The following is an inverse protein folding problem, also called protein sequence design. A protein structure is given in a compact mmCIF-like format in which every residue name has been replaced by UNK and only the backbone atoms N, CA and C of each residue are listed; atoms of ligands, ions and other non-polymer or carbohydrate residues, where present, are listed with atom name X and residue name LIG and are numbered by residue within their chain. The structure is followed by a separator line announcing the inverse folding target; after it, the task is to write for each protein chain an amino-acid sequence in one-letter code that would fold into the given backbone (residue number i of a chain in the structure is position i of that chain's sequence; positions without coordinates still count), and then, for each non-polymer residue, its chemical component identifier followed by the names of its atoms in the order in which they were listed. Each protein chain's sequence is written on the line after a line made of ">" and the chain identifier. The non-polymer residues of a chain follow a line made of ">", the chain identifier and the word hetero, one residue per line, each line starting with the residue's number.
data_IF_150295369783
#
_entry.id   IF_150295369783
#
_cell.length_a   1.000
_cell.length_b   1.000
_cell.length_c   1.000
_cell.angle_alpha   90.00
_cell.angle_beta   90.00
_cell.angle_gamma   90.00
#
_symmetry.space_group_name_H-M   'P 1'
#
loop_
_entity.id
_entity.type
_entity.pdbx_description
1 polymer ?
#
# COMPACT_ATOMS: atom_id res chain seq x y z
N UNK A 1 -14.44 76.52 -37.98
CA UNK A 1 -14.19 75.05 -37.81
C UNK A 1 -14.20 75.12 -36.11
N UNK A 2 -15.55 73.85 -35.92
CA UNK A 2 -15.35 73.71 -34.76
C UNK A 2 -14.42 72.16 -34.14
N UNK A 3 -13.63 72.55 -32.72
CA UNK A 3 -13.10 71.62 -32.22
C UNK A 3 -13.82 70.36 -31.59
N UNK A 4 -13.67 69.18 -31.77
CA UNK A 4 -14.23 68.18 -30.90
C UNK A 4 -13.35 67.68 -30.05
N UNK A 5 -13.87 67.28 -28.68
CA UNK A 5 -13.59 66.87 -27.40
C UNK A 5 -14.17 65.57 -27.54
N UNK A 6 -12.90 64.85 -27.69
CA UNK A 6 -13.27 63.51 -27.48
C UNK A 6 -12.50 63.33 -25.21
N UNK A 7 -13.67 62.70 -24.62
CA UNK A 7 -13.91 62.54 -24.06
C UNK A 7 -13.06 60.86 -23.55
N UNK A 8 -12.13 60.72 -23.10
CA UNK A 8 -11.62 58.90 -22.83
C UNK A 8 -11.84 58.77 -21.33
N UNK A 9 -13.14 58.08 -20.91
CA UNK A 9 -13.27 57.14 -19.97
C UNK A 9 -12.88 56.33 -19.79
N UNK A 10 -11.94 55.94 -18.70
CA UNK A 10 -11.37 54.36 -18.31
C UNK A 10 -12.08 53.92 -16.85
N UNK A 11 -12.60 52.74 -17.41
CA UNK A 11 -13.45 51.75 -16.57
C UNK A 11 -12.48 51.62 -16.01
N UNK A 12 -12.64 51.49 -14.38
CA UNK A 12 -11.98 51.04 -13.34
C UNK A 12 -12.20 49.74 -12.94
N UNK A 13 -12.43 48.22 -13.30
CA UNK A 13 -12.89 47.11 -12.96
C UNK A 13 -11.97 46.51 -11.77
N UNK A 14 -12.72 47.03 -10.52
CA UNK A 14 -12.34 46.49 -9.14
C UNK A 14 -12.44 44.41 -9.57
N UNK A 15 -11.28 43.71 -9.48
CA UNK A 15 -11.70 42.39 -9.45
C UNK A 15 -11.08 42.43 -7.78
N UNK A 16 -12.18 42.16 -7.18
CA UNK A 16 -12.48 41.46 -5.97
C UNK A 16 -12.01 40.04 -5.81
N UNK A 17 -10.52 39.81 -5.82
CA UNK A 17 -10.10 38.28 -5.63
C UNK A 17 -10.56 38.05 -3.99
N UNK A 18 -11.36 37.55 -3.83
CA UNK A 18 -11.91 36.64 -2.60
C UNK A 18 -10.68 34.88 -2.47
N UNK A 19 -9.41 35.64 -2.39
CA UNK A 19 -8.76 34.84 -2.09
C UNK A 19 -9.00 33.81 -0.30
N UNK A 20 -9.11 32.56 -1.49
CA UNK A 20 -9.39 31.03 0.44
C UNK A 20 -8.06 31.55 0.23
N UNK A 21 -8.00 32.17 1.94
CA UNK A 21 -7.42 31.97 2.92
C UNK A 21 -7.09 31.00 3.82
N UNK A 22 -5.98 29.84 3.68
CA UNK A 22 -6.11 28.75 4.52
C UNK A 22 -5.85 29.29 5.80
N UNK A 23 -6.76 28.83 6.49
CA UNK A 23 -6.37 28.92 8.12
C UNK A 23 -5.63 28.56 8.52
N UNK A 24 -4.70 27.76 7.75
CA UNK A 24 -3.65 26.87 8.48
C UNK A 24 -2.05 27.49 8.14
N UNK A 25 -2.12 28.59 7.40
CA UNK A 25 -0.53 29.30 7.63
C UNK A 25 -0.80 30.13 8.57
N UNK A 26 -1.62 30.51 9.44
CA UNK A 26 -1.67 31.43 10.26
C UNK A 26 -0.82 31.28 11.33
N UNK A 27 -0.26 29.87 11.61
CA UNK A 27 1.08 30.02 12.97
C UNK A 27 2.07 29.32 12.95
N UNK A 28 3.24 29.04 13.60
CA UNK A 28 4.15 28.95 13.65
C UNK A 28 4.14 27.17 14.28
N UNK A 29 2.99 26.41 13.84
CA UNK A 29 2.97 25.51 14.22
C UNK A 29 3.63 24.49 13.36
N UNK A 30 3.86 23.10 13.80
CA UNK A 30 4.57 21.37 13.48
C UNK A 30 3.65 20.87 11.64
N UNK A 31 2.98 21.23 11.77
CA UNK A 31 1.96 21.43 10.69
C UNK A 31 1.88 22.54 9.24
N UNK A 32 2.10 23.71 9.77
CA UNK A 32 2.46 24.81 9.05
C UNK A 32 4.04 24.21 8.31
N UNK A 33 4.62 24.08 9.76
CA UNK A 33 6.44 24.13 8.93
C UNK A 33 6.88 22.78 8.45
N UNK A 34 5.20 21.52 8.44
CA UNK A 34 5.77 20.77 6.99
C UNK A 34 5.57 20.96 5.66
N UNK A 35 4.26 21.50 5.86
CA UNK A 35 4.21 22.38 4.45
C UNK A 35 4.87 23.34 4.12
N UNK A 36 5.80 24.01 4.72
CA UNK A 36 6.89 25.26 4.38
C UNK A 36 7.94 23.58 4.07
N UNK A 37 8.64 23.25 5.08
CA UNK A 37 9.74 22.42 4.74
C UNK A 37 9.32 21.80 3.48
N UNK A 38 8.13 20.98 2.91
CA UNK A 38 7.55 20.70 1.59
C UNK A 38 8.32 21.88 0.48
N UNK A 39 7.47 22.85 0.20
CA UNK A 39 7.73 23.40 -0.37
C UNK A 39 8.88 24.18 -0.90
N UNK A 40 9.86 24.03 0.08
CA UNK A 40 11.44 23.92 -0.05
C UNK A 40 12.05 23.10 -0.13
N UNK A 41 11.83 21.62 -0.96
CA UNK A 41 12.38 20.26 -1.17
C UNK A 41 13.03 19.64 0.33
N UNK A 42 12.53 20.07 0.86
CA UNK A 42 13.07 19.55 1.91
C UNK A 42 12.09 18.29 2.95
N UNK A 43 12.29 17.30 1.96
CA UNK A 43 10.97 16.10 2.11
C UNK A 43 11.20 15.54 3.37
N UNK A 44 11.99 15.41 3.89
CA UNK A 44 12.82 14.32 5.26
C UNK A 44 11.99 15.16 5.96
N UNK A 45 12.71 16.55 6.27
CA UNK A 45 12.43 17.31 7.71
C UNK A 45 10.61 17.19 7.49
N UNK A 46 10.22 17.75 6.29
CA UNK A 46 8.41 17.70 6.39
C UNK A 46 7.86 16.61 7.27
N UNK A 47 8.31 15.58 6.73
CA UNK A 47 7.96 14.72 7.49
C UNK A 47 8.11 14.49 9.07
N UNK A 48 9.47 14.94 9.64
CA UNK A 48 9.81 15.17 11.04
C UNK A 48 8.87 15.80 11.71
N UNK A 49 8.36 17.18 10.52
CA UNK A 49 7.70 18.34 11.36
C UNK A 49 5.86 17.57 11.34
N UNK A 50 5.82 16.50 10.26
CA UNK A 50 4.44 15.53 10.01
C UNK A 50 3.99 14.69 11.84
N UNK A 51 5.31 13.82 12.13
CA UNK A 51 5.53 13.53 13.39
C UNK A 51 4.97 13.84 14.66
N UNK A 52 5.79 15.23 14.28
CA UNK A 52 5.59 16.31 15.69
C UNK A 52 4.17 16.17 15.63
N UNK A 53 4.02 16.69 14.59
CA UNK A 53 2.08 17.16 14.66
C UNK A 53 1.34 16.03 15.30
N UNK A 54 2.08 14.85 14.65
CA UNK A 54 0.59 13.94 14.88
C UNK A 54 0.78 13.40 16.60
N UNK A 55 1.91 13.82 17.08
CA UNK A 55 1.87 13.87 18.63
C UNK A 55 1.14 14.46 19.47
N UNK A 56 0.53 15.77 18.54
CA UNK A 56 -0.04 16.99 19.14
C UNK A 56 -1.39 15.92 20.22
N UNK A 57 -1.83 16.20 21.65
CA UNK A 57 -2.71 15.45 22.44
C UNK A 57 -4.43 16.15 22.21
N UNK A 58 -4.45 17.00 20.86
CA UNK A 58 -5.56 17.56 20.77
C UNK A 58 -5.90 18.08 19.34
N UNK A 59 -5.19 16.44 17.88
CA UNK A 59 -5.01 16.90 17.01
C UNK A 59 -6.52 16.53 16.40
N UNK A 60 -7.22 17.27 15.52
CA UNK A 60 -8.38 17.44 15.17
C UNK A 60 -8.52 16.35 13.80
N UNK A 61 -9.89 15.84 13.68
CA UNK A 61 -9.92 15.00 12.39
C UNK A 61 -9.53 15.50 11.37
N UNK A 62 -10.27 17.09 10.89
CA UNK A 62 -9.50 17.30 9.57
C UNK A 62 -8.19 18.01 9.64
N UNK A 63 -7.17 18.01 11.20
CA UNK A 63 -5.96 18.14 10.78
C UNK A 63 -5.36 16.59 10.45
N UNK A 64 -5.69 15.91 11.29
CA UNK A 64 -5.05 14.13 10.48
C UNK A 64 -5.47 14.42 9.45
N UNK A 65 -6.91 14.70 8.64
CA UNK A 65 -6.88 14.17 7.00
C UNK A 65 -5.76 15.20 5.98
N UNK A 66 -5.36 16.68 6.78
CA UNK A 66 -4.52 16.86 6.10
C UNK A 66 -3.23 16.62 5.97
N UNK A 67 -2.48 16.58 7.26
CA UNK A 67 -1.51 15.66 7.49
C UNK A 67 -1.39 14.31 6.68
N UNK A 68 -2.56 13.35 6.37
CA UNK A 68 -2.65 12.37 5.36
C UNK A 68 -2.40 12.64 3.99
N UNK A 69 -2.63 14.10 3.88
CA UNK A 69 -2.93 14.59 2.33
C UNK A 69 -1.37 14.99 2.24
N UNK A 70 -0.60 15.87 3.21
CA UNK A 70 0.18 16.80 2.86
C UNK A 70 1.15 15.26 2.72
N UNK A 71 1.06 13.95 3.70
CA UNK A 71 1.79 12.91 2.96
C UNK A 71 1.75 11.84 2.27
N UNK A 72 0.64 12.09 1.52
CA UNK A 72 0.45 11.68 0.12
C UNK A 72 1.16 12.28 -0.65
N UNK A 73 1.18 13.79 -0.65
CA UNK A 73 1.83 14.56 -1.71
C UNK A 73 3.33 14.37 -1.82
N UNK A 74 4.36 14.09 -0.24
CA UNK A 74 5.20 14.09 0.16
C UNK A 74 5.69 12.73 -0.95
N UNK A 75 5.00 11.70 -0.61
CA UNK A 75 5.33 10.21 -1.12
C UNK A 75 5.48 10.19 -2.57
N UNK A 76 4.84 11.32 -3.62
CA UNK A 76 5.03 11.67 -4.77
C UNK A 76 6.39 11.78 -5.72
N UNK A 77 7.12 12.55 -4.70
CA UNK A 77 8.02 13.16 -4.96
C UNK A 77 9.37 12.36 -5.30
N UNK A 78 9.31 11.20 -4.56
CA UNK A 78 10.10 9.82 -4.75
C UNK A 78 9.76 8.55 -4.91
N UNK A 79 8.64 8.41 -4.61
CA UNK A 79 8.12 7.29 -3.83
C UNK A 79 8.68 7.03 -2.68
N UNK A 80 8.95 7.77 -1.61
CA UNK A 80 8.88 7.97 -0.53
C UNK A 80 9.98 7.80 0.36
N UNK A 81 10.92 7.67 -0.46
CA UNK A 81 12.73 6.89 -0.54
C UNK A 81 13.19 8.20 0.19
N UNK A 82 12.69 9.06 0.44
CA UNK A 82 13.84 10.64 1.27
C UNK A 82 12.57 10.76 2.34
N UNK A 83 11.49 9.97 2.48
CA UNK A 83 10.52 10.42 3.37
C UNK A 83 11.45 10.59 4.81
N UNK A 84 12.13 9.72 5.00
CA UNK A 84 13.08 8.81 6.33
C UNK A 84 14.42 9.06 6.40
N UNK A 85 15.19 9.92 7.03
CA UNK A 85 16.83 10.00 6.86
C UNK A 85 17.23 8.52 7.89
N UNK A 86 16.06 8.12 8.90
CA UNK A 86 16.53 6.99 10.00
C UNK A 86 17.45 5.86 9.34
N UNK A 87 18.31 5.14 9.07
CA UNK A 87 19.30 4.32 8.65
C UNK A 87 18.11 2.83 9.38
N UNK A 88 17.93 1.89 9.03
CA UNK A 88 18.48 0.79 9.83
C UNK A 88 19.46 0.49 10.64
N UNK A 89 19.61 -0.08 11.71
CA UNK A 89 20.69 -0.33 12.05
C UNK A 89 21.61 -1.55 11.57
N UNK A 90 23.13 -1.49 11.69
CA UNK A 90 23.67 -2.79 10.79
C UNK A 90 23.41 -4.35 11.24
N UNK A 91 22.50 -4.17 12.18
CA UNK A 91 22.50 -6.04 12.41
C UNK A 91 20.67 -6.06 11.62
N UNK A 92 20.04 -5.21 11.31
CA UNK A 92 18.67 -5.36 10.89
C UNK A 92 18.50 -4.59 8.82
N UNK A 93 18.56 -5.93 8.24
CA UNK A 93 18.60 -5.91 6.51
C UNK A 93 17.60 -5.05 6.29
N UNK A 94 16.48 -5.85 6.50
CA UNK A 94 15.06 -4.83 6.10
C UNK A 94 14.11 -5.32 6.91
N UNK A 95 13.03 -4.06 6.44
CA UNK A 95 11.58 -4.16 7.54
C UNK A 95 10.71 -4.04 6.02
N UNK A 96 9.35 -4.51 6.25
CA UNK A 96 8.67 -4.35 5.40
C UNK A 96 7.27 -4.51 5.85
N UNK A 97 6.07 -3.59 6.03
CA UNK A 97 4.57 -3.54 5.97
C UNK A 97 4.31 -3.61 5.40
N UNK A 98 2.94 -4.84 5.42
CA UNK A 98 2.24 -5.17 4.47
C UNK A 98 0.58 -5.08 4.79
N UNK A 99 -0.25 -3.92 4.21
CA UNK A 99 -1.87 -3.93 4.54
C UNK A 99 -1.96 -4.37 3.31
N UNK A 100 -3.19 -5.77 3.84
CA UNK A 100 -3.79 -6.31 2.80
C UNK A 100 -5.20 -6.35 2.64
N UNK A 101 -5.68 -6.24 1.80
CA UNK A 101 -7.50 -6.26 1.91
C UNK A 101 -7.24 -7.57 0.89
N UNK A 102 -8.07 -8.75 1.82
CA UNK A 102 -8.66 -10.15 0.91
C UNK A 102 -9.84 -10.36 0.76
N UNK A 103 -10.80 -10.40 0.02
CA UNK A 103 -11.59 -11.16 -0.83
C UNK A 103 -11.62 -12.23 -1.24
N UNK A 104 -12.69 -13.51 -0.10
CA UNK A 104 -12.62 -14.23 -0.98
C UNK A 104 -14.38 -14.46 -1.57
N UNK A 105 -14.85 -15.16 -1.97
CA UNK A 105 -16.15 -15.85 -2.47
C UNK A 105 -17.30 -15.84 -1.32
N UNK A 106 -17.01 -15.53 0.37
CA UNK A 106 -17.96 -15.68 1.37
C UNK A 106 -17.49 -14.22 1.89
N UNK A 107 -16.63 -13.55 1.98
CA UNK A 107 -16.21 -12.44 2.93
C UNK A 107 -14.70 -11.59 2.25
N UNK A 108 -14.90 -10.34 2.69
CA UNK A 108 -13.96 -9.50 2.83
C UNK A 108 -13.21 -9.34 4.10
N UNK A 109 -12.12 -9.17 4.41
CA UNK A 109 -11.73 -8.85 5.79
C UNK A 109 -9.81 -8.12 5.43
N UNK A 110 -9.47 -8.13 6.79
CA UNK A 110 -8.38 -7.17 6.23
C UNK A 110 -7.28 -7.80 7.30
N UNK A 111 -5.93 -7.63 6.49
CA UNK A 111 -4.58 -8.43 7.35
C UNK A 111 -3.66 -7.73 7.15
N UNK A 112 -2.83 -7.46 8.36
CA UNK A 112 -1.40 -6.75 8.49
C UNK A 112 -0.21 -7.43 8.77
N UNK A 113 0.39 -7.52 7.60
CA UNK A 113 2.11 -8.12 8.27
C UNK A 113 3.14 -7.55 8.56
N UNK A 114 3.89 -8.18 9.14
CA UNK A 114 5.53 -7.18 9.83
C UNK A 114 6.06 -8.33 9.09
N UNK A 115 7.56 -8.26 8.41
CA UNK A 115 7.73 -8.92 7.98
C UNK A 115 9.60 -8.25 8.01
N UNK A 116 10.53 -9.11 8.06
CA UNK A 116 12.21 -8.56 7.99
C UNK A 116 13.04 -9.34 8.03
N UNK A 117 14.45 -9.10 7.67
CA UNK A 117 15.72 -10.11 8.10
C UNK A 117 17.08 -9.36 8.71
N UNK A 118 17.61 -10.05 9.89
CA UNK A 118 18.57 -9.60 10.30
C UNK A 118 19.59 -10.61 9.90
N UNK A 119 20.61 -9.89 10.66
CA UNK A 119 22.32 -10.84 10.59
C UNK A 119 22.55 -11.44 12.46
N UNK A 120 21.61 -10.56 13.16
CA UNK A 120 22.26 -11.13 14.35
C UNK A 120 21.03 -11.55 14.62
N UNK A 121 19.92 -11.36 14.20
CA UNK A 121 18.70 -12.09 14.63
C UNK A 121 17.61 -11.16 15.54
N UNK A 122 16.50 -11.54 15.20
CA UNK A 122 15.46 -10.25 16.10
C UNK A 122 15.21 -11.16 17.39
N UNK A 123 14.66 -10.77 18.54
CA UNK A 123 14.23 -11.72 19.98
C UNK A 123 12.44 -11.19 19.77
N UNK A 124 12.20 -9.93 19.65
CA UNK A 124 11.26 -9.23 19.76
C UNK A 124 10.71 -7.86 18.46
N UNK A 125 9.32 -8.01 18.40
CA UNK A 125 8.91 -7.13 17.52
C UNK A 125 7.72 -6.60 17.66
N UNK A 126 7.73 -5.29 17.67
CA UNK A 126 6.30 -4.52 18.08
C UNK A 126 6.06 -3.60 17.36
N UNK A 127 5.09 -3.52 16.79
CA UNK A 127 4.40 -2.11 16.17
C UNK A 127 3.02 -1.66 17.16
N UNK A 128 3.26 -0.65 17.29
CA UNK A 128 1.77 0.22 17.56
C UNK A 128 1.55 1.52 17.14
N UNK A 129 0.23 1.73 16.90
CA UNK A 129 -0.59 2.79 16.47
C UNK A 129 -0.35 3.81 17.75
N UNK A 130 0.18 5.12 17.54
CA UNK A 130 -0.01 6.23 18.36
C UNK A 130 -0.72 7.11 19.11
N UNK A 131 -1.00 7.35 20.07
CA UNK A 131 -0.44 6.62 21.36
C UNK A 131 -0.09 4.93 21.50
N UNK A 132 -1.25 4.92 22.17
CA UNK A 132 -1.05 3.23 23.03
C UNK A 132 -1.80 2.01 22.17
N UNK A 133 -1.98 1.96 20.97
CA UNK A 133 -2.74 0.90 20.51
C UNK A 133 -1.74 -0.41 20.14
N UNK A 134 -1.97 -1.36 20.65
CA UNK A 134 -0.89 -2.72 19.93
C UNK A 134 -1.46 -3.03 18.76
N UNK A 135 -0.76 -2.88 17.40
CA UNK A 135 -1.30 -3.73 16.24
C UNK A 135 -0.83 -5.00 16.26
N UNK A 136 0.28 -5.39 16.66
CA UNK A 136 0.98 -6.74 16.55
C UNK A 136 2.30 -6.49 17.65
N UNK A 137 2.28 -7.52 17.91
CA UNK A 137 3.26 -7.64 19.16
C UNK A 137 3.56 -8.98 19.12
N UNK A 138 4.84 -10.04 18.91
CA UNK A 138 5.27 -11.23 19.63
C UNK A 138 6.59 -10.96 19.62
N UNK A 139 7.01 -12.23 20.19
CA UNK A 139 8.73 -12.67 20.64
C UNK A 139 8.81 -14.09 19.26
N UNK A 140 10.00 -14.01 19.07
CA UNK A 140 10.23 -14.64 17.64
C UNK A 140 11.17 -16.02 18.49
N UNK A 141 10.61 -17.09 17.89
CA UNK A 141 11.21 -17.73 18.11
C UNK A 141 12.74 -18.34 17.13
N UNK A 142 13.45 -19.05 18.11
CA UNK A 142 14.84 -19.27 17.27
C UNK A 142 14.59 -19.19 15.27
N UNK A 143 14.20 -19.96 15.23
CA UNK A 143 13.64 -20.21 13.65
C UNK A 143 13.39 -19.14 13.17
N UNK A 144 12.94 -18.19 13.75
CA UNK A 144 12.23 -16.91 13.01
C UNK A 144 13.36 -15.76 13.31
N UNK A 145 14.06 -15.55 14.11
CA UNK A 145 14.79 -14.86 14.23
C UNK A 145 16.16 -13.59 13.50
N UNK A 146 16.53 -14.66 11.90
CA UNK A 146 16.57 -14.13 11.18
C UNK A 146 15.78 -13.73 9.64
N UNK A 147 14.94 -14.40 10.02
CA UNK A 147 13.63 -13.88 8.91
C UNK A 147 12.30 -14.29 9.45
N UNK A 148 11.76 -13.12 10.03
CA UNK A 148 10.50 -13.33 10.86
C UNK A 148 9.27 -12.61 9.90
N UNK A 149 8.38 -13.24 9.98
CA UNK A 149 7.01 -12.72 9.39
C UNK A 149 5.73 -12.89 10.52
N UNK A 150 5.33 -11.50 11.05
CA UNK A 150 4.53 -11.72 11.53
C UNK A 150 2.94 -10.99 11.02
N UNK A 151 2.01 -11.68 11.46
CA UNK A 151 0.78 -11.89 10.92
C UNK A 151 -0.80 -11.64 11.89
N UNK A 152 -1.49 -10.16 11.51
CA UNK A 152 -2.59 -10.04 12.04
C UNK A 152 -3.42 -10.51 10.71
N UNK A 153 -4.33 -11.38 11.37
CA UNK A 153 -5.05 -11.68 10.16
C UNK A 153 -6.84 -11.70 10.63
N UNK A 154 -7.96 -11.39 9.27
CA UNK A 154 -9.13 -11.57 9.81
C UNK A 154 -10.08 -10.55 10.61
N UNK A 155 -9.56 -9.02 10.13
CA UNK A 155 -9.17 -7.92 11.05
C UNK A 155 -10.67 -7.56 9.98
N UNK A 156 -11.39 -6.91 10.72
CA UNK A 156 -13.02 -6.34 10.07
C UNK A 156 -12.68 -4.98 9.64
N UNK A 157 -11.62 -4.29 9.85
CA UNK A 157 -11.52 -3.02 9.32
C UNK A 157 -10.15 -3.41 9.26
N UNK A 158 -9.88 -2.23 7.59
CA UNK A 158 -8.25 -2.36 7.48
C UNK A 158 -7.39 -1.19 8.47
N UNK A 159 -6.07 -1.41 8.67
CA UNK A 159 -5.12 -0.96 9.41
C UNK A 159 -5.46 0.82 8.92
N UNK A 160 -5.82 1.63 10.10
CA UNK A 160 -5.76 3.09 9.52
C UNK A 160 -4.57 3.79 8.73
N UNK A 161 -4.65 4.87 8.64
CA UNK A 161 -3.63 6.09 8.43
C UNK A 161 -3.48 6.59 9.73
N UNK A 162 -1.69 7.27 9.82
CA UNK A 162 -1.93 7.75 11.36
C UNK A 162 -0.30 7.73 11.33
N UNK A 163 0.28 8.11 12.84
CA UNK A 163 1.55 7.52 13.43
C UNK A 163 1.72 6.19 13.49
N UNK A 164 2.78 5.15 13.48
CA UNK A 164 3.09 4.28 14.31
C UNK A 164 4.36 3.75 14.70
N UNK A 165 4.69 3.39 15.81
CA UNK A 165 6.26 3.31 16.26
C UNK A 165 5.96 1.35 15.91
N UNK A 166 7.78 0.96 15.10
CA UNK A 166 8.43 0.01 14.98
C UNK A 166 9.06 0.09 16.18
N UNK A 167 9.11 -1.34 16.72
CA UNK A 167 10.63 -1.37 17.74
C UNK A 167 10.68 -2.43 17.55
N UNK A 168 12.10 -2.96 17.47
CA UNK A 168 12.75 -3.82 17.46
C UNK A 168 13.78 -4.46 18.12
N UNK A 169 13.60 -6.03 18.87
CA UNK A 169 14.92 -6.02 19.94
C UNK A 169 15.51 -7.01 19.21
N UNK A 170 16.99 -6.90 18.93
CA UNK A 170 17.92 -8.06 18.75
C UNK A 170 18.23 -9.06 19.64
N UNK A 171 18.32 -10.19 19.35
CA UNK A 171 19.00 -11.21 20.27
C UNK A 171 20.29 -10.70 21.44
N UNK A 172 21.21 -9.67 21.08
CA UNK A 172 22.13 -9.40 21.40
C UNK A 172 21.67 -8.30 22.86
N UNK A 173 20.09 -7.63 22.93
CA UNK A 173 19.92 -6.72 23.84
C UNK A 173 19.61 -5.79 23.05
N UNK A 174 20.13 -5.06 21.85
CA UNK A 174 19.93 -4.19 21.32
C UNK A 174 18.70 -3.74 20.81
N UNK A 175 18.16 -2.42 20.90
CA UNK A 175 16.95 -2.20 20.91
C UNK A 175 16.94 -0.78 19.74
N UNK A 176 15.89 -1.16 18.68
CA UNK A 176 16.36 -0.04 17.43
C UNK A 176 14.17 0.17 17.65
N UNK A 177 14.00 1.74 17.61
CA UNK A 177 12.66 1.98 17.23
C UNK A 177 12.49 2.97 16.17
N UNK A 178 11.43 3.26 15.22
CA UNK A 178 11.21 4.48 14.32
C UNK A 178 9.98 4.60 13.91
N UNK A 179 9.58 5.51 13.57
CA UNK A 179 8.33 6.53 13.39
C UNK A 179 7.92 5.86 12.12
N UNK A 180 6.59 5.66 11.38
CA UNK A 180 6.35 5.04 10.39
C UNK A 180 4.99 5.80 10.25
N UNK A 181 4.36 6.72 9.56
CA UNK A 181 3.55 6.67 8.67
C UNK A 181 2.46 6.21 7.50
N UNK A 182 1.47 5.76 8.08
CA UNK A 182 0.12 5.01 6.95
C UNK A 182 -0.36 6.03 6.16
N UNK A 183 -0.29 5.96 5.08
CA UNK A 183 -1.78 7.15 3.91
C UNK A 183 -3.17 6.30 4.47
N UNK A 184 -4.06 6.78 3.81
CA UNK A 184 -5.06 6.18 3.63
C UNK A 184 -5.01 4.87 2.94
N UNK A 185 -5.68 3.71 3.40
CA UNK A 185 -5.69 2.32 2.68
C UNK A 185 -6.28 2.63 1.75
N UNK A 186 -5.94 3.63 0.79
CA UNK A 186 -7.05 2.95 -0.64
C UNK A 186 -6.19 2.85 -1.91
N UNK A 187 -6.79 2.15 -2.48
CA UNK A 187 -5.14 1.30 -3.43
C UNK A 187 -5.76 2.37 -4.97
N UNK A 188 -4.77 2.63 -5.27
CA UNK A 188 -4.47 3.59 -6.81
C UNK A 188 -5.65 2.38 -7.84
N UNK A 189 -4.99 1.11 -7.82
CA UNK A 189 -6.47 0.44 -8.70
C UNK A 189 -7.01 -0.50 -8.09
N UNK A 190 -8.19 -0.96 -8.33
CA UNK A 190 -9.02 -1.97 -7.99
C UNK A 190 -8.89 -3.73 -8.90
N UNK A 191 -8.75 -4.39 -7.93
CA UNK A 191 -8.82 -5.70 -8.92
C UNK A 191 -9.74 -6.16 -8.07
N UNK A 192 -10.85 -6.99 -9.48
CA UNK A 192 -11.97 -7.78 -8.74
C UNK A 192 -11.94 -8.81 -9.73
N UNK A 193 -12.97 -10.01 -9.37
CA UNK A 193 -13.15 -11.01 -10.16
C UNK A 193 -14.37 -10.44 -11.59
N UNK A 194 -14.08 -10.92 -12.51
CA UNK A 194 -15.08 -10.58 -13.90
C UNK A 194 -15.74 -12.44 -13.99
N UNK A 195 -14.99 -13.35 -13.95
CA UNK A 195 -15.39 -14.89 -13.60
C UNK A 195 -14.75 -15.65 -12.99
N UNK A 196 -14.73 -16.92 -13.50
CA UNK A 196 -13.92 -18.02 -12.25
C UNK A 196 -12.90 -18.10 -12.55
N UNK A 197 -12.44 -17.51 -14.13
CA UNK A 197 -10.84 -17.95 -14.36
C UNK A 197 -10.78 -16.24 -15.21
N UNK A 198 -11.29 -15.34 -14.56
CA UNK A 198 -10.73 -14.11 -15.39
C UNK A 198 -10.82 -13.12 -14.38
N UNK A 199 -10.19 -12.04 -14.39
CA UNK A 199 -10.02 -11.16 -13.15
C UNK A 199 -10.12 -9.79 -14.01
N UNK A 200 -10.83 -8.31 -13.56
CA UNK A 200 -10.68 -7.36 -14.08
C UNK A 200 -9.70 -6.57 -12.97
N UNK A 201 -8.88 -5.53 -13.64
CA UNK A 201 -7.81 -4.05 -13.07
C UNK A 201 -8.55 -3.08 -13.59
N UNK A 202 -8.87 -2.29 -12.86
CA UNK A 202 -9.03 -0.82 -13.09
C UNK A 202 -7.90 -0.31 -13.80
N UNK A 203 -8.42 0.58 -14.47
CA UNK A 203 -7.09 1.55 -15.56
C UNK A 203 -6.31 2.37 -14.19
N UNK A 204 -4.91 2.99 -14.54
CA UNK A 204 -4.58 3.64 -13.46
C UNK A 204 -4.42 5.14 -14.21
N UNK A 205 -5.07 6.34 -13.08
CA UNK A 205 -5.49 7.05 -13.93
C UNK A 205 -3.93 8.53 -13.52
N UNK A 206 -2.71 7.73 -12.99
CA UNK A 206 -2.13 8.95 -13.02
C UNK A 206 -0.49 8.06 -13.87
N UNK A 207 -0.32 8.18 -15.25
CA UNK A 207 0.90 7.67 -15.29
C UNK A 207 2.45 8.63 -15.32
N UNK A 208 2.19 9.71 -14.75
CA UNK A 208 3.35 10.50 -14.54
C UNK A 208 4.25 10.69 -13.25
N UNK A 209 3.72 9.63 -12.15
CA UNK A 209 3.82 8.91 -11.02
C UNK A 209 5.71 8.19 -10.72
N UNK A 210 6.13 9.42 -9.78
CA UNK A 210 7.47 8.62 -9.91
C UNK A 210 7.61 7.36 -8.87
N UNK A 211 6.65 6.48 -8.55
CA UNK A 211 6.26 5.20 -8.22
C UNK A 211 6.56 4.09 -9.08
N UNK A 212 6.86 3.16 -8.23
CA UNK A 212 7.08 1.87 -9.37
C UNK A 212 5.24 1.42 -9.55
N UNK A 213 5.33 1.12 -10.93
CA UNK A 213 3.84 0.93 -11.20
C UNK A 213 3.42 -0.80 -9.96
N UNK A 214 1.62 -0.56 -9.94
CA UNK A 214 1.45 -1.95 -9.42
C UNK A 214 2.13 -3.63 -9.86
N UNK A 215 2.33 -4.47 -9.15
CA UNK A 215 2.71 -5.49 -10.32
C UNK A 215 1.70 -6.78 -9.12
N UNK A 216 1.44 -7.64 -10.15
CA UNK A 216 0.41 -8.98 -9.94
C UNK A 216 1.56 -10.37 -9.39
N UNK A 217 0.98 -10.46 -8.40
CA UNK A 217 1.18 -12.15 -7.84
C UNK A 217 -0.21 -12.82 -7.89
N UNK A 218 0.42 -14.28 -8.03
CA UNK A 218 -0.76 -15.44 -9.02
C UNK A 218 0.00 -16.45 -8.20
N UNK A 219 -0.97 -17.02 -7.22
CA UNK A 219 -0.74 -18.18 -6.68
C UNK A 219 -1.82 -19.35 -6.15
N UNK A 220 -1.65 -20.16 -6.26
CA UNK A 220 -2.23 -22.08 -6.24
C UNK A 220 -1.84 -22.42 -5.21
N UNK A 221 -2.77 -22.56 -4.17
CA UNK A 221 -2.30 -23.36 -3.46
C UNK A 221 -3.24 -24.65 -3.10
N UNK A 222 -2.90 -25.73 -2.50
CA UNK A 222 -3.80 -26.95 -2.04
C UNK A 222 -5.13 -26.59 -1.37
N UNK A 223 -6.45 -26.72 -1.56
CA UNK A 223 -7.10 -26.83 -1.14
C UNK A 223 -7.53 -26.63 0.17
N UNK A 224 -6.73 -27.20 1.13
CA UNK A 224 -6.43 -27.26 2.32
C UNK A 224 -5.80 -26.64 2.78
N UNK A 225 -4.91 -25.57 2.50
CA UNK A 225 -3.78 -25.32 2.88
C UNK A 225 -3.66 -23.61 1.96
N UNK A 226 -4.55 -22.58 2.51
CA UNK A 226 -4.24 -21.59 1.79
C UNK A 226 -3.78 -20.69 1.99
N UNK A 227 -3.46 -20.80 3.79
CA UNK A 227 -2.04 -19.54 4.48
C UNK A 227 -0.27 -20.40 4.36
N UNK A 228 -0.46 -21.34 3.44
CA UNK A 228 1.12 -22.28 3.40
C UNK A 228 1.70 -21.73 2.48
N UNK A 229 2.55 -22.41 2.18
CA UNK A 229 3.62 -21.67 0.60
C UNK A 229 2.49 -22.23 -0.31
N UNK A 230 2.33 -21.34 -1.76
CA UNK A 230 1.94 -22.29 -2.89
C UNK A 230 2.70 -23.14 -3.35
N UNK A 231 2.03 -24.57 -4.34
CA UNK A 231 2.41 -24.88 -5.01
C UNK A 231 2.87 -24.52 -6.54
N UNK A 232 2.64 -23.24 -6.77
CA UNK A 232 2.67 -22.63 -7.96
C UNK A 232 2.27 -20.66 -7.78
N UNK A 233 3.66 -20.51 -8.06
CA UNK A 233 3.03 -19.07 -8.06
C UNK A 233 4.14 -18.10 -9.37
N UNK A 234 3.64 -17.26 -9.27
CA UNK A 234 3.67 -16.26 -10.56
C UNK A 234 4.00 -14.51 -10.62
N UNK A 235 5.03 -14.28 -10.90
CA UNK A 235 5.14 -12.40 -10.45
C UNK A 235 4.97 -11.75 -11.99
N UNK A 236 4.36 -10.86 -12.09
CA UNK A 236 4.34 -10.17 -13.48
C UNK A 236 4.17 -8.64 -12.90
N UNK A 237 5.34 -8.13 -13.55
CA UNK A 237 5.50 -6.89 -13.22
C UNK A 237 4.90 -5.70 -14.78
N UNK A 238 4.95 -6.45 -15.37
CA UNK A 238 4.59 -5.60 -16.89
C UNK A 238 3.31 -6.67 -17.69
N UNK A 239 2.46 -6.18 -18.49
CA UNK A 239 1.28 -6.85 -19.20
C UNK A 239 0.53 -7.62 -18.42
N UNK A 240 -0.18 -7.05 -16.93
CA UNK A 240 -0.49 -7.61 -15.97
C UNK A 240 -1.85 -8.18 -16.58
N UNK A 241 -1.36 -9.79 -16.36
CA UNK A 241 -2.29 -10.94 -17.29
C UNK A 241 -3.89 -10.91 -16.47
N UNK A 242 -5.10 -10.72 -17.29
CA UNK A 242 -6.59 -10.92 -16.43
C UNK A 242 -6.99 -12.19 -16.77
N UNK A 243 -6.36 -13.11 -16.95
CA UNK A 243 -6.98 -14.93 -16.79
C UNK A 243 -5.46 -15.56 -16.46
N UNK A 244 -6.41 -16.55 -15.92
CA UNK A 244 -5.68 -17.79 -15.23
C UNK A 244 -4.70 -18.24 -16.54
N UNK A 245 -3.53 -18.31 -16.33
CA UNK A 245 -2.48 -19.31 -17.14
C UNK A 245 -2.82 -20.80 -17.41
N UNK A 246 -2.54 -21.49 -18.33
CA UNK A 246 -2.34 -22.87 -18.18
C UNK A 246 -1.53 -23.28 -17.58
N UNK A 247 -1.71 -24.33 -16.74
CA UNK A 247 -1.24 -24.68 -15.71
C UNK A 247 -0.98 -26.21 -15.56
N UNK A 248 0.07 -26.38 -15.82
CA UNK A 248 0.91 -28.05 -15.67
C UNK A 248 0.61 -28.60 -13.77
N UNK A 249 -0.19 -28.22 -13.65
CA UNK A 249 -0.49 -29.30 -12.07
C UNK A 249 -2.08 -30.47 -12.49
N UNK A 250 -1.71 -31.70 -10.90
CA UNK A 250 -2.08 -32.85 -11.29
C UNK A 250 -4.27 -32.04 -11.05
N UNK A 251 -4.78 -33.19 -11.15
CA UNK A 251 -6.13 -32.86 -11.14
C UNK A 251 -6.82 -32.72 -9.69
N UNK A 252 -7.51 -31.75 -9.40
CA UNK A 252 -7.98 -31.54 -8.16
C UNK A 252 -8.54 -30.01 -8.26
N UNK A 253 -9.09 -30.01 -7.18
CA UNK A 253 -9.53 -28.53 -6.55
C UNK A 253 -8.52 -27.82 -5.63
N UNK A 254 -7.91 -26.90 -5.93
CA UNK A 254 -7.48 -25.70 -5.57
C UNK A 254 -7.75 -24.08 -4.93
N UNK A 255 -6.71 -23.53 -4.38
CA UNK A 255 -7.35 -22.32 -3.65
C UNK A 255 -6.45 -21.30 -4.43
N UNK A 256 -6.80 -20.58 -5.60
CA UNK A 256 -6.14 -19.76 -6.58
C UNK A 256 -6.60 -18.17 -6.07
N UNK A 257 -5.12 -17.65 -5.98
CA UNK A 257 -5.31 -16.14 -5.63
C UNK A 257 -4.42 -15.33 -6.30
N UNK A 258 -4.86 -14.09 -6.84
CA UNK A 258 -4.12 -13.09 -7.40
C UNK A 258 -4.32 -11.67 -6.44
N UNK A 259 -3.09 -11.19 -6.50
CA UNK A 259 -3.04 -9.61 -5.59
C UNK A 259 -2.51 -9.19 -6.66
N UNK A 260 -2.61 -8.00 -6.55
CA UNK A 260 -2.27 -6.44 -6.73
C UNK A 260 -1.43 -5.58 -5.98
N UNK A 261 -0.28 -5.40 -6.11
CA UNK A 261 0.85 -5.35 -4.93
C UNK A 261 1.20 -4.01 -5.37
N UNK A 262 0.74 -3.04 -4.38
CA UNK A 262 1.63 -1.22 -4.70
C UNK A 262 2.62 -1.05 -3.43
N UNK A 263 3.56 -0.71 -3.56
CA UNK A 263 4.81 -0.68 -3.38
C UNK A 263 5.28 1.10 -3.13
N UNK A 264 5.24 1.24 -2.02
CA UNK A 264 6.25 2.74 -1.57
C UNK A 264 7.15 2.48 -0.38
N UNK A 265 7.52 3.17 -0.04
CA UNK A 265 8.71 3.26 1.08
C UNK A 265 8.61 4.52 1.67
N UNK A 266 9.22 4.36 2.96
CA UNK A 266 9.51 5.91 3.97
C UNK A 266 11.00 5.66 4.31
N UNK A 267 12.08 6.31 4.13
CA UNK A 267 13.22 5.45 3.97
C UNK A 267 13.76 4.25 4.35
N UNK A 268 14.54 3.55 4.86
CA UNK A 268 14.54 2.08 4.39
C UNK A 268 13.84 1.13 4.60
N UNK A 269 12.63 1.74 4.97
CA UNK A 269 11.07 0.87 5.25
C UNK A 269 10.17 0.57 3.93
N UNK A 270 10.19 -0.76 3.54
CA UNK A 270 9.23 -0.62 2.50
C UNK A 270 7.25 -0.96 3.09
N UNK A 271 6.39 -0.56 2.27
CA UNK A 271 5.45 -0.47 2.51
C UNK A 271 4.45 -0.98 1.53
N UNK A 272 3.36 -2.00 1.68
CA UNK A 272 2.80 -2.83 0.52
C UNK A 272 1.13 -2.19 0.59
N UNK A 273 0.50 -1.94 -0.19
CA UNK A 273 -0.67 -2.08 -0.50
C UNK A 273 -1.02 -3.39 -1.18
N UNK A 274 -2.02 -3.86 -0.28
CA UNK A 274 -2.34 -5.46 -1.19
C UNK A 274 -3.55 -5.58 -1.63
N UNK A 275 -4.24 -5.55 -2.61
CA UNK A 275 -5.26 -6.35 -3.12
C UNK A 275 -5.75 -7.59 -3.10
N UNK A 276 -5.97 -8.36 -2.62
CA UNK A 276 -5.89 -9.93 -2.73
C UNK A 276 -7.29 -10.79 -3.36
N UNK A 277 -7.86 -11.45 -4.11
CA UNK A 277 -9.29 -11.61 -4.80
C UNK A 277 -8.55 -13.15 -4.67
N UNK A 278 -9.33 -14.13 -3.58
CA UNK A 278 -9.02 -15.33 -3.52
C UNK A 278 -10.56 -15.97 -3.89
N UNK A 279 -10.35 -17.18 -4.57
CA UNK A 279 -11.00 -18.40 -4.53
C UNK A 279 -11.06 -20.17 -4.89
N UNK A 280 -11.66 -20.78 -4.90
CA UNK A 280 -11.38 -22.03 -5.28
C UNK A 280 -11.65 -22.28 -6.86
N UNK A 281 -11.03 -23.32 -7.42
CA UNK A 281 -11.06 -23.69 -8.75
C UNK A 281 -10.81 -25.08 -9.11
N UNK A 282 -10.92 -25.59 -9.75
CA UNK A 282 -11.07 -26.95 -10.25
C UNK A 282 -10.10 -26.88 -11.73
N UNK A 283 -9.18 -27.76 -11.66
CA UNK A 283 -7.86 -27.93 -12.70
C UNK A 283 -8.01 -29.65 -13.14
N UNK A 284 -7.02 -30.08 -14.04
CA UNK A 284 -7.13 -29.35 -15.29
C UNK A 284 -9.05 -29.08 -15.77
N UNK A 285 -8.88 -27.83 -16.31
CA UNK A 285 -10.13 -27.58 -17.01
C UNK A 285 -10.06 -28.33 -18.21
N UNK A 286 -10.69 -29.16 -18.61
CA UNK A 286 -11.21 -29.14 -20.25
C UNK A 286 -11.46 -28.03 -20.60
N UNK A 287 -11.10 -27.55 -21.81
CA UNK A 287 -11.63 -26.12 -22.57
C UNK A 287 -12.73 -26.66 -22.95
N UNK A 288 -13.65 -26.07 -23.20
CA UNK A 288 -14.80 -26.31 -24.25
C UNK A 288 -14.78 -26.40 -25.26
N UNK A 289 -13.76 -25.90 -25.93
CA UNK A 289 -13.13 -25.91 -26.95
C UNK A 289 -12.74 -27.39 -27.41
N UNK A 290 -11.93 -27.95 -26.31
CA UNK A 290 -11.40 -29.50 -26.49
C UNK A 290 -12.49 -30.39 -25.87
N UNK A 291 -13.30 -30.20 -25.50
CA UNK A 291 -15.18 -30.85 -25.49
C UNK A 291 -15.43 -31.27 -27.36
N UNK A 292 -15.35 -30.48 -28.17
CA UNK A 292 -15.69 -30.67 -29.24
C UNK A 292 -14.66 -31.29 -30.14
N UNK A 293 -13.58 -31.74 -30.31
CA UNK A 293 -12.60 -32.41 -30.45
C UNK A 293 -12.73 -34.20 -30.13
N UNK A 294 -13.63 -34.06 -29.40
CA UNK A 294 -13.69 -35.49 -28.52
C UNK A 294 -15.43 -35.90 -29.19
N UNK A 295 -15.75 -35.83 -30.23
CA UNK A 295 -17.04 -35.53 -30.82
C UNK A 295 -16.65 -37.44 -31.75
N UNK A 296 -17.49 -38.52 -31.43
CA UNK A 296 -16.78 -39.69 -32.52
C UNK A 296 -16.84 -39.07 -33.67
N UNK A 297 -16.27 -39.55 -34.76
CA UNK A 297 -16.82 -39.42 -36.56
C UNK A 297 -18.25 -40.33 -36.36
N UNK A 298 -19.33 -39.48 -36.75
CA UNK A 298 -20.58 -40.14 -37.53
C UNK A 298 -20.07 -41.21 -38.07
N UNK A 299 -20.00 -42.49 -38.69
CA UNK A 299 -19.74 -43.18 -39.35
C UNK A 299 -20.79 -43.24 -40.48
N UNK A 300 -21.05 -42.51 -41.45
CA UNK A 300 -22.06 -42.63 -42.80
C UNK A 300 -21.56 -43.48 -43.52
N UNK A 301 -22.87 -44.48 -43.24
CA UNK A 301 -23.22 -45.70 -43.97
C UNK A 301 -24.40 -44.73 -45.11
#
# INVERSE_FOLDING_TARGET
>A
MMKKWVVSGTLLTVLTTSGVHAAWFDGNDALTSAHQRLLEGKTAASVESMIEAWQQPSLSASRQDHLAQLLALAITEDCGRSLSRQTLPDWLNNISIRRETVQTTSRVYYRIQVAGESQLGVDAFTLKKWPDETVISDDLSAEQQHRWRLVKDGLSEPVSEGLYQLTAQSVAGETWSSWLLLTLPQPRQTLSWKDTRSWHIAPFDDFNSTCQRPFLTLNLYPQNQTDGAPIWSAEKHKRLPTRLPMLDVPNGQYWFSVALIERRWQGALSIEEVQRIGRAIDLPDLDPDSLEAIAPEADNQ
#
